data_IF_743392512271
#
_entry.id   IF_743392512271
#
_cell.length_a   1.000
_cell.length_b   1.000
_cell.length_c   1.000
_cell.angle_alpha   90.00
_cell.angle_beta   90.00
_cell.angle_gamma   90.00
#
_symmetry.space_group_name_H-M   'P 1'
#
loop_
_entity.id
_entity.type
_entity.pdbx_description
1 polymer ?
#
# COMPACT_ATOMS: atom_id res chain seq x y z
N UNK A 1 0.28 -28.06 -2.02
CA UNK A 1 0.33 -27.26 -1.01
C UNK A 1 1.34 -26.22 -0.81
N UNK A 2 1.49 -25.39 -0.79
CA UNK A 2 2.88 -24.63 -0.36
C UNK A 2 2.74 -23.70 1.07
N UNK A 3 4.14 -24.34 1.69
CA UNK A 3 4.23 -23.36 3.04
C UNK A 3 4.89 -22.48 2.97
N UNK A 4 4.74 -20.95 3.45
CA UNK A 4 5.10 -19.85 3.63
C UNK A 4 5.22 -19.40 5.24
N UNK A 5 6.16 -18.32 5.65
CA UNK A 5 5.77 -17.55 6.83
C UNK A 5 5.12 -17.04 6.96
N UNK A 6 4.60 -15.68 5.95
CA UNK A 6 3.52 -15.08 5.80
C UNK A 6 2.77 -14.76 4.46
N UNK A 7 1.20 -15.14 4.70
CA UNK A 7 0.59 -14.86 3.66
C UNK A 7 -0.13 -13.52 3.37
N UNK A 8 -0.09 -12.59 2.15
CA UNK A 8 -0.81 -11.67 2.30
C UNK A 8 -1.86 -11.72 1.45
N UNK A 9 -3.19 -10.95 1.57
CA UNK A 9 -4.46 -11.14 0.99
C UNK A 9 -4.78 -9.96 0.61
N UNK A 10 -4.20 -9.84 -0.93
CA UNK A 10 -4.24 -8.52 -1.70
C UNK A 10 -2.74 -7.65 -1.52
N UNK A 11 -2.52 -7.31 -2.80
CA UNK A 11 -1.16 -6.99 -3.32
C UNK A 11 -1.85 -5.10 -3.40
N UNK A 12 -2.57 -4.73 -3.21
CA UNK A 12 -2.77 -3.29 -2.82
C UNK A 12 -1.58 -2.43 -2.48
N UNK A 13 -1.54 -1.02 -2.04
CA UNK A 13 -0.59 -0.43 -1.66
C UNK A 13 0.32 -1.07 -0.23
N UNK A 14 -0.41 -1.25 0.76
CA UNK A 14 -0.17 -1.79 1.93
C UNK A 14 0.02 -3.19 2.00
N UNK A 15 -0.47 -4.23 1.51
CA UNK A 15 -0.51 -5.28 1.34
C UNK A 15 1.43 -5.69 0.71
N UNK A 16 1.35 -5.15 -0.56
CA UNK A 16 2.92 -4.66 -1.19
C UNK A 16 3.97 -4.44 -0.23
N UNK A 17 3.05 -3.14 0.19
CA UNK A 17 4.64 -2.88 1.40
C UNK A 17 4.74 -3.70 2.24
N UNK A 18 3.83 -4.33 3.02
CA UNK A 18 4.22 -5.44 3.96
C UNK A 18 4.90 -6.79 3.33
N UNK A 19 4.36 -6.68 1.92
CA UNK A 19 5.27 -7.96 1.65
C UNK A 19 6.44 -7.76 1.70
N UNK A 20 7.35 -6.33 1.27
CA UNK A 20 8.66 -5.94 1.08
C UNK A 20 8.70 -6.31 2.75
N UNK A 21 8.60 -5.31 3.49
CA UNK A 21 8.94 -5.64 4.89
C UNK A 21 9.31 -6.87 5.42
N UNK A 22 8.66 -7.80 5.64
CA UNK A 22 8.33 -9.24 5.63
C UNK A 22 10.01 -9.94 5.22
N UNK A 23 9.85 -9.61 3.63
CA UNK A 23 10.70 -10.37 2.56
C UNK A 23 12.23 -9.88 3.01
N UNK A 24 12.57 -7.99 3.24
CA UNK A 24 13.53 -8.23 3.92
C UNK A 24 14.01 -8.10 5.13
N UNK A 25 12.95 -8.98 5.99
CA UNK A 25 12.90 -9.09 7.41
C UNK A 25 12.93 -10.88 7.11
N UNK A 26 14.34 -11.34 6.02
CA UNK A 26 13.85 -12.34 6.11
C UNK A 26 12.74 -13.67 5.73
N UNK A 27 11.68 -13.28 6.24
CA UNK A 27 10.59 -14.25 6.07
C UNK A 27 10.68 -14.47 4.63
N UNK A 28 9.82 -15.69 4.29
CA UNK A 28 9.35 -16.16 2.89
C UNK A 28 7.82 -16.22 3.00
N UNK A 29 7.45 -14.89 2.03
CA UNK A 29 6.32 -14.39 1.32
C UNK A 29 5.37 -14.55 0.47
N UNK A 30 4.13 -14.79 0.81
CA UNK A 30 3.24 -14.96 -0.49
C UNK A 30 2.28 -14.11 -0.23
N UNK A 31 1.97 -13.42 -1.37
CA UNK A 31 0.63 -12.39 -1.65
C UNK A 31 0.03 -12.74 -2.81
N UNK A 32 -0.98 -12.91 -2.53
CA UNK A 32 -2.55 -13.33 -3.59
C UNK A 32 -2.85 -12.36 -3.73
N UNK A 33 -3.50 -11.46 -4.99
CA UNK A 33 -4.30 -10.53 -5.32
C UNK A 33 -5.17 -10.56 -6.71
N UNK A 34 -6.70 -10.83 -6.94
CA UNK A 34 -7.31 -11.20 -7.75
C UNK A 34 -7.06 -10.44 -9.40
N UNK A 35 -6.32 -8.89 -8.85
CA UNK A 35 -6.26 -8.79 -10.17
C UNK A 35 -5.09 -9.13 -10.76
N UNK A 36 -4.70 -9.13 -12.13
CA UNK A 36 -3.29 -9.16 -13.09
C UNK A 36 -3.11 -8.16 -13.25
N UNK A 37 -1.85 -7.79 -12.85
CA UNK A 37 -0.44 -6.80 -13.11
C UNK A 37 -0.26 -6.86 -14.19
N UNK A 38 -0.75 -6.32 -15.38
CA UNK A 38 -0.80 -6.53 -16.52
C UNK A 38 -0.86 -5.36 -17.42
N UNK A 39 -1.40 -5.37 -19.08
CA UNK A 39 -1.05 -3.96 -19.61
C UNK A 39 -2.59 -3.18 -19.69
N UNK A 40 -3.33 -3.58 -19.07
CA UNK A 40 -5.01 -2.95 -18.54
C UNK A 40 -4.79 -2.49 -17.17
N UNK A 41 -3.48 -1.45 -16.54
CA UNK A 41 -4.23 -1.27 -15.20
C UNK A 41 -4.81 0.02 -15.61
N UNK A 42 -6.43 -0.24 -15.24
CA UNK A 42 -7.11 0.93 -14.66
C UNK A 42 -6.51 1.54 -14.23
N UNK A 43 -6.25 2.96 -15.00
CA UNK A 43 -5.19 4.00 -14.45
C UNK A 43 -5.76 4.46 -12.82
N UNK A 44 -5.12 4.24 -12.28
CA UNK A 44 -5.61 4.77 -10.73
C UNK A 44 -5.32 6.26 -10.23
N UNK A 45 -6.12 7.16 -10.88
CA UNK A 45 -6.02 8.33 -10.74
C UNK A 45 -5.54 8.86 -9.53
N UNK A 46 -6.28 8.32 -8.35
CA UNK A 46 -5.75 8.33 -7.18
C UNK A 46 -4.64 8.46 -6.35
N UNK A 47 -4.49 9.62 -5.35
CA UNK A 47 -2.85 9.72 -4.69
C UNK A 47 -2.73 9.35 -3.35
N UNK A 48 -2.23 8.89 -2.87
CA UNK A 48 -1.92 8.71 -1.47
C UNK A 48 -0.53 9.73 -0.78
N UNK A 49 -1.15 10.45 0.45
CA UNK A 49 -0.32 11.16 0.89
C UNK A 49 0.46 10.24 1.55
N UNK A 50 1.91 10.66 1.67
CA UNK A 50 2.51 9.46 2.73
C UNK A 50 3.11 10.97 3.72
N UNK A 51 3.10 10.94 5.29
CA UNK A 51 3.24 11.81 6.40
C UNK A 51 5.00 10.87 6.51
N UNK A 52 5.78 12.31 7.04
CA UNK A 52 7.16 11.98 7.71
C UNK A 52 7.36 11.02 8.28
N UNK A 53 6.52 10.07 9.05
CA UNK A 53 6.82 8.74 9.29
C UNK A 53 7.11 7.60 8.99
N UNK A 54 5.90 7.63 7.58
CA UNK A 54 5.73 6.85 6.38
C UNK A 54 6.91 7.22 5.59
N UNK A 55 7.28 8.00 4.91
CA UNK A 55 8.18 7.82 4.65
C UNK A 55 9.63 7.84 5.05
N UNK A 56 10.20 8.08 6.59
CA UNK A 56 10.86 7.27 6.66
C UNK A 56 11.05 5.68 6.85
N UNK A 57 10.15 5.43 6.84
CA UNK A 57 9.38 3.68 6.75
C UNK A 57 10.00 3.26 5.79
N UNK A 58 9.63 4.21 5.01
CA UNK A 58 9.73 3.30 3.18
C UNK A 58 11.29 3.60 2.80
N UNK A 59 11.91 4.66 3.44
CA UNK A 59 13.47 4.92 3.00
C UNK A 59 14.33 3.32 3.38
N UNK A 60 13.54 3.20 4.88
CA UNK A 60 14.38 2.16 5.44
C UNK A 60 14.12 0.73 4.50
N UNK A 61 12.80 0.63 4.33
CA UNK A 61 12.82 -0.50 3.00
C UNK A 61 13.62 -0.79 1.56
N UNK A 62 14.05 0.79 1.37
CA UNK A 62 14.22 1.13 -0.18
C UNK A 62 13.18 1.32 -1.21
N UNK A 63 12.28 1.76 -0.79
CA UNK A 63 10.56 1.63 -1.58
C UNK A 63 11.04 3.67 -1.63
N UNK A 64 11.06 4.13 -0.99
CA UNK A 64 10.94 6.07 -1.56
C UNK A 64 12.30 6.27 -2.46
N UNK A 65 13.10 5.27 -2.78
CA UNK A 65 14.34 5.69 -4.03
C UNK A 65 13.42 5.77 -5.58
N UNK A 66 12.59 5.07 -4.98
CA UNK A 66 12.10 4.05 -6.44
C UNK A 66 11.01 4.95 -6.73
N UNK A 67 10.07 6.23 -5.90
CA UNK A 67 8.98 7.01 -6.11
C UNK A 67 9.77 8.48 -5.79
N UNK A 68 10.72 9.04 -5.47
CA UNK A 68 11.08 10.42 -5.01
C UNK A 68 10.75 11.31 -6.03
N UNK A 69 11.25 10.63 -6.76
CA UNK A 69 11.40 12.09 -8.31
C UNK A 69 9.62 12.26 -9.23
N UNK A 70 8.93 11.50 -7.90
CA UNK A 70 7.33 11.78 -8.38
C UNK A 70 6.57 12.12 -7.08
N UNK A 71 7.14 12.47 -6.07
CA UNK A 71 6.69 12.75 -4.76
C UNK A 71 6.64 14.07 -4.82
N UNK A 72 5.33 14.64 -4.81
CA UNK A 72 4.94 16.15 -4.47
C UNK A 72 4.95 16.44 -2.90
N UNK A 73 5.66 17.52 -2.46
CA UNK A 73 5.44 18.03 -0.88
C UNK A 73 4.50 18.65 -0.75
N UNK A 74 3.41 18.36 0.45
CA UNK A 74 2.79 18.68 1.18
C UNK A 74 2.97 20.01 2.12
N UNK A 75 2.39 20.89 1.13
CA UNK A 75 3.41 22.37 2.79
C UNK A 75 1.96 23.47 2.83
N UNK A 76 0.88 23.47 2.20
CA UNK A 76 0.04 23.91 2.44
C UNK A 76 -0.87 22.63 2.53
N UNK A 77 -2.03 22.54 3.81
CA UNK A 77 -2.86 21.71 4.07
C UNK A 77 -4.83 22.34 4.25
N UNK A 78 -5.45 22.83 3.41
CA UNK A 78 -6.92 23.86 3.47
C UNK A 78 -7.83 23.20 3.72
N UNK A 79 -8.52 23.60 4.99
CA UNK A 79 -9.92 22.64 5.63
C UNK A 79 -10.65 23.77 5.17
N UNK A 80 -11.51 23.34 4.26
CA UNK A 80 -12.91 24.55 3.70
C UNK A 80 -13.97 23.46 4.36
N UNK A 81 -15.05 23.80 5.15
CA UNK A 81 -16.53 23.79 6.01
C UNK A 81 -17.09 24.16 4.74
N UNK A 82 -18.12 23.92 3.84
CA UNK A 82 -19.31 23.81 3.31
C UNK A 82 -20.50 23.68 3.85
N UNK A 83 -20.73 22.96 4.64
CA UNK A 83 -22.21 22.56 5.05
C UNK A 83 -23.33 22.93 5.39
N UNK A 84 -22.91 24.97 5.52
CA UNK A 84 -24.16 25.46 5.88
C UNK A 84 -24.50 26.17 4.57
N UNK A 85 -25.36 25.53 3.11
CA UNK A 85 -25.87 26.30 2.20
C UNK A 85 -27.12 26.72 3.11
N UNK A 86 -27.17 28.34 3.56
CA UNK A 86 -28.43 28.95 3.95
C UNK A 86 -28.63 29.90 3.25
N UNK A 87 -30.19 29.64 2.00
CA UNK A 87 -30.50 30.27 0.99
C UNK A 87 -30.04 30.56 -0.01
N UNK A 88 -28.85 29.64 -0.46
CA UNK A 88 -27.80 29.63 -1.88
C UNK A 88 -26.69 30.43 -1.42
N UNK A 89 -26.47 30.83 -0.38
CA UNK A 89 -25.65 31.60 -0.41
C UNK A 89 -24.49 30.84 0.38
N UNK A 90 -23.31 30.18 -0.35
CA UNK A 90 -22.41 29.49 0.41
C UNK A 90 -21.31 29.78 1.76
N UNK A 91 -21.99 29.48 2.99
CA UNK A 91 -20.71 29.79 3.71
C UNK A 91 -20.16 29.45 3.90
N UNK A 92 -18.64 29.59 3.47
CA UNK A 92 -17.17 29.09 3.51
C UNK A 92 -16.56 29.52 4.73
N UNK A 93 -16.42 28.28 5.50
CA UNK A 93 -15.41 28.33 6.93
C UNK A 93 -14.29 28.01 6.56
N UNK A 94 -13.16 28.73 6.04
CA UNK A 94 -11.60 27.71 6.09
C UNK A 94 -10.64 28.58 7.02
N UNK A 95 -9.91 27.68 7.14
CA UNK A 95 -8.55 27.31 7.42
C UNK A 95 -7.22 26.84 6.73
N UNK A 96 -6.05 27.44 6.79
CA UNK A 96 -5.38 27.36 6.07
C UNK A 96 -4.00 27.32 7.19
N UNK A 97 -3.02 25.95 7.01
CA UNK A 97 -1.99 25.36 7.56
C UNK A 97 -1.09 25.34 7.33
N UNK A 98 0.20 25.84 7.36
CA UNK A 98 1.42 26.00 6.42
C UNK A 98 2.30 25.24 7.52
N UNK A 99 3.10 24.03 6.53
CA UNK A 99 4.03 22.96 6.96
C UNK A 99 5.01 24.02 7.86
N UNK A 100 5.57 24.92 7.49
CA UNK A 100 6.60 26.21 7.35
C UNK A 100 6.61 26.89 8.67
N UNK A 101 5.00 26.74 9.70
CA UNK A 101 4.61 27.13 10.53
C UNK A 101 5.12 26.26 11.88
N UNK A 102 5.21 24.73 11.79
CA UNK A 102 5.66 23.72 12.66
C UNK A 102 7.20 23.11 12.35
N UNK A 103 7.96 23.37 10.98
CA UNK A 103 8.92 22.40 10.64
C UNK A 103 9.40 23.04 9.41
N UNK A 104 10.55 22.90 9.14
CA UNK A 104 11.28 22.92 7.97
C UNK A 104 11.30 22.05 6.90
N UNK A 105 10.36 20.66 7.23
CA UNK A 105 9.77 19.36 6.52
C UNK A 105 8.59 20.24 5.86
N UNK A 106 8.09 19.69 5.00
CA UNK A 106 6.27 19.39 4.55
C UNK A 106 5.91 18.20 5.05
N UNK A 107 3.86 18.66 5.39
CA UNK A 107 3.56 17.53 5.72
C UNK A 107 3.77 15.99 5.84
N UNK A 108 4.00 16.00 4.52
CA UNK A 108 4.02 14.61 4.04
C UNK A 108 4.69 15.03 2.24
N UNK A 109 4.18 14.22 1.71
CA UNK A 109 4.65 13.77 -0.03
C UNK A 109 3.04 12.63 -0.51
N UNK A 110 2.81 13.62 -1.63
CA UNK A 110 1.61 12.84 -2.56
C UNK A 110 2.17 12.06 -3.93
N UNK A 111 1.79 10.61 -3.62
CA UNK A 111 2.36 9.65 -4.66
C UNK A 111 0.63 9.36 -5.21
N UNK A 112 0.93 9.10 -7.04
CA UNK A 112 -0.03 8.86 -7.18
C UNK A 112 -0.06 6.98 -7.28
N UNK A 113 -1.11 6.48 -6.96
CA UNK A 113 -1.11 5.33 -6.82
C UNK A 113 -0.87 4.16 -7.64
N UNK A 114 -1.30 4.36 -9.26
CA UNK A 114 -0.18 3.94 -10.09
C UNK A 114 1.31 3.67 -10.11
N UNK A 115 1.67 4.81 -10.14
CA UNK A 115 3.46 4.83 -9.88
C UNK A 115 3.69 4.29 -8.40
N UNK A 116 3.38 4.22 -7.19
CA UNK A 116 3.41 3.30 -6.18
C UNK A 116 3.24 2.24 -7.02
N UNK A 117 2.20 1.75 -6.87
CA UNK A 117 1.94 -0.09 -7.20
C UNK A 117 2.99 -0.13 -8.33
N UNK A 118 2.75 0.29 -9.44
CA UNK A 118 4.67 -0.30 -10.52
C UNK A 118 6.10 -0.44 -9.72
N UNK A 119 6.30 0.76 -9.02
CA UNK A 119 7.64 0.74 -8.13
C UNK A 119 7.53 -0.59 -7.05
N UNK A 120 6.35 -1.27 -6.27
CA UNK A 120 6.19 -1.94 -5.59
C UNK A 120 5.94 -3.39 -6.05
N UNK A 121 5.43 -3.15 -7.22
CA UNK A 121 5.62 -4.65 -7.81
C UNK A 121 6.80 -5.16 -8.51
N UNK A 122 7.78 -4.17 -8.97
CA UNK A 122 9.03 -4.38 -9.65
C UNK A 122 10.17 -4.47 -7.97
N UNK A 123 9.69 -3.74 -7.23
CA UNK A 123 10.64 -4.43 -6.31
C UNK A 123 10.41 -5.61 -5.47
N UNK A 124 9.14 -6.07 -5.56
CA UNK A 124 8.74 -7.50 -5.00
C UNK A 124 9.39 -8.48 -6.17
N UNK A 125 9.20 -8.39 -7.14
CA UNK A 125 9.11 -9.35 -8.47
C UNK A 125 11.38 -8.94 -8.01
N UNK A 126 11.68 -8.61 -7.60
CA UNK A 126 13.39 -8.66 -7.17
C UNK A 126 13.74 -9.49 -6.00
N UNK A 127 12.69 -9.79 -5.37
CA UNK A 127 13.01 -10.60 -4.06
C UNK A 127 12.81 -11.77 -4.32
N UNK A 128 13.97 -12.99 -3.83
CA UNK A 128 13.85 -13.97 -4.40
C UNK A 128 12.99 -14.85 -3.10
N UNK A 129 12.64 -14.28 -1.92
CA UNK A 129 11.49 -14.87 -0.96
C UNK A 129 10.56 -14.11 -0.76
N UNK A 130 9.89 -13.77 -1.80
CA UNK A 130 8.74 -13.16 -1.83
C UNK A 130 7.60 -13.22 -3.56
N UNK A 131 6.67 -13.84 -3.17
CA UNK A 131 5.89 -14.65 -4.39
C UNK A 131 4.77 -13.73 -4.22
N UNK A 132 4.23 -13.40 -5.37
CA UNK A 132 3.44 -12.26 -5.87
C UNK A 132 2.08 -13.83 -7.00
N UNK A 133 1.22 -14.11 -6.48
CA UNK A 133 0.91 -14.78 -7.13
C UNK A 133 -1.01 -13.77 -7.74
N UNK A 134 -1.56 -13.22 -8.74
CA UNK A 134 -1.98 -12.65 -9.81
C UNK A 134 -2.94 -13.84 -10.32
N UNK A 135 -4.21 -12.94 -9.91
CA UNK A 135 -5.69 -13.84 -10.73
C UNK A 135 -5.63 -15.06 -9.55
N UNK A 136 -5.36 -14.80 -8.09
CA UNK A 136 -5.67 -15.22 -7.72
C UNK A 136 -6.36 -14.41 -5.75
N UNK A 137 -7.69 -14.84 -5.22
CA UNK A 137 -8.12 -14.71 -3.86
C UNK A 137 -8.38 -15.86 -3.08
N UNK A 138 -7.90 -15.72 -1.68
CA UNK A 138 -7.93 -16.50 -0.65
C UNK A 138 -9.91 -16.69 -0.84
N UNK A 139 -10.19 -17.47 -0.54
CA UNK A 139 -11.61 -18.14 -0.65
C UNK A 139 -11.86 -18.50 0.46
N UNK A 140 -11.05 -19.53 1.26
CA UNK A 140 -11.55 -20.00 2.34
C UNK A 140 -10.25 -20.03 3.62
N UNK A 141 -10.67 -20.10 4.64
CA UNK A 141 -9.11 -20.21 5.54
C UNK A 141 -9.74 -20.90 6.75
N UNK A 142 -8.58 -21.77 6.85
CA UNK A 142 -9.04 -22.66 8.06
C UNK A 142 -7.92 -22.35 9.41
N UNK A 143 -7.58 -22.09 10.23
CA UNK A 143 -6.54 -21.90 11.63
C UNK A 143 -6.93 -23.50 12.20
N UNK A 144 -5.63 -23.92 12.74
CA UNK A 144 -5.47 -25.11 13.51
C UNK A 144 -3.65 -25.25 13.30
N UNK A 145 -3.70 -25.48 14.76
CA UNK A 145 -2.76 -25.67 16.26
C UNK A 145 -2.05 -24.32 15.46
N UNK A 146 -1.05 -24.08 15.08
CA UNK A 146 0.08 -23.01 14.92
C UNK A 146 -0.22 -22.14 13.24
N UNK A 147 -0.93 -22.99 12.63
CA UNK A 147 -1.14 -22.86 11.01
C UNK A 147 -2.28 -22.04 10.93
N UNK A 148 -2.36 -21.20 9.66
CA UNK A 148 -3.64 -21.02 8.65
C UNK A 148 -2.81 -22.12 7.45
N UNK A 149 -4.48 -22.57 7.12
CA UNK A 149 -4.51 -23.10 5.84
C UNK A 149 -5.36 -22.63 4.96
N UNK A 150 -4.96 -21.99 4.08
CA UNK A 150 -5.89 -20.83 2.82
C UNK A 150 -6.01 -21.68 1.46
N UNK A 151 -7.40 -21.68 1.39
CA UNK A 151 -7.83 -22.62 -0.30
C UNK A 151 -8.00 -20.73 -1.38
N UNK A 152 -7.17 -21.10 -2.43
CA UNK A 152 -6.92 -20.08 -3.19
C UNK A 152 -8.28 -19.90 -4.36
N UNK A 153 -8.65 -19.04 -4.99
CA UNK A 153 -9.57 -19.61 -6.22
C UNK A 153 -8.90 -20.19 -7.36
N UNK A 154 -7.96 -20.42 -7.15
CA UNK A 154 -7.24 -21.27 -7.96
C UNK A 154 -7.28 -22.52 -8.11
N UNK A 155 -7.75 -23.27 -7.16
CA UNK A 155 -7.99 -24.45 -6.67
C UNK A 155 -6.59 -24.86 -5.32
N UNK A 156 -5.42 -24.37 -5.70
CA UNK A 156 -3.80 -24.06 -4.55
C UNK A 156 -4.16 -23.97 -3.42
N UNK A 157 -4.02 -24.68 -2.65
CA UNK A 157 -3.82 -24.37 -0.68
C UNK A 157 -2.30 -23.82 -0.17
N UNK A 158 -2.38 -22.89 -0.07
CA UNK A 158 -1.08 -22.08 0.99
C UNK A 158 -1.36 -22.38 2.47
N UNK A 159 0.05 -23.12 3.21
CA UNK A 159 -0.02 -22.88 4.93
C UNK A 159 0.87 -21.99 5.01
N UNK A 160 0.02 -21.23 5.98
CA UNK A 160 1.33 -19.90 6.56
C UNK A 160 1.25 -19.80 8.25
N UNK A 161 2.25 -19.33 8.67
CA UNK A 161 2.36 -19.12 9.74
C UNK A 161 1.61 -17.68 10.62
N UNK A 162 1.65 -16.51 9.67
CA UNK A 162 0.82 -15.30 9.83
C UNK A 162 0.29 -15.55 8.13
N UNK A 163 -0.94 -14.72 8.33
CA UNK A 163 -2.22 -13.87 7.61
C UNK A 163 -2.46 -12.81 7.72
N UNK A 164 -1.86 -12.16 6.53
CA UNK A 164 -2.50 -10.32 6.60
C UNK A 164 -3.53 -10.31 5.53
#
# INVERSE_FOLDING_TARGET
>A
MVETDVFISGAGLAGSIAALSYSKAGRNVIVADPFIYGDNLHVDYRTTAYLQPSKLFLEQLGIWEAIEDNAMPLEVMKIIDSSNIKNGEEIKSQKEFKSAEISDLPFGWNVRNSLMKAALKRLIDQQNNCKLITNASAVDIVCRDSMAYLKLSTGDTVKAKLVI
#
